data_IF_203047079061
#
_entry.id   IF_203047079061
#
_cell.length_a   1.000
_cell.length_b   1.000
_cell.length_c   1.000
_cell.angle_alpha   90.00
_cell.angle_beta   90.00
_cell.angle_gamma   90.00
#
_symmetry.space_group_name_H-M   'P 1'
#
loop_
_entity.id
_entity.type
_entity.pdbx_description
1 polymer ?
#
# COMPACT_ATOMS: atom_id res chain seq x y z
N UNK A 1 -31.69 -17.74 13.29
CA UNK A 1 -31.09 -18.25 13.97
C UNK A 1 -30.63 -19.79 13.50
N UNK A 2 -31.41 -20.96 13.18
CA UNK A 2 -31.30 -21.92 12.17
C UNK A 2 -30.14 -21.55 11.08
N UNK A 3 -30.67 -20.75 10.31
CA UNK A 3 -29.90 -19.87 8.86
C UNK A 3 -28.46 -19.69 9.31
N UNK A 4 -28.64 -19.17 10.48
CA UNK A 4 -27.16 -18.83 10.52
C UNK A 4 -26.17 -20.21 11.05
N UNK A 5 -26.62 -20.89 12.11
CA UNK A 5 -25.86 -22.39 12.27
C UNK A 5 -25.84 -23.26 11.25
N UNK A 6 -26.55 -23.24 10.00
CA UNK A 6 -26.08 -23.66 8.84
C UNK A 6 -25.29 -23.08 7.90
N UNK A 7 -25.66 -21.54 7.75
CA UNK A 7 -24.23 -21.05 7.40
C UNK A 7 -22.77 -21.38 7.83
N UNK A 8 -22.76 -21.51 9.39
CA UNK A 8 -21.79 -21.38 10.08
C UNK A 8 -20.50 -22.54 9.67
N UNK A 9 -21.36 -23.77 9.60
CA UNK A 9 -21.23 -25.19 9.34
C UNK A 9 -20.55 -25.41 7.76
N UNK A 10 -21.41 -24.80 6.45
CA UNK A 10 -21.11 -24.65 5.66
C UNK A 10 -19.59 -24.25 5.27
N UNK A 11 -19.61 -22.87 5.81
CA UNK A 11 -18.13 -22.14 6.08
C UNK A 11 -17.22 -22.81 6.47
N UNK A 12 -17.33 -24.23 7.75
CA UNK A 12 -16.58 -24.47 8.15
C UNK A 12 -16.09 -25.70 7.61
N UNK A 13 -16.69 -26.36 6.79
CA UNK A 13 -16.43 -26.95 5.60
C UNK A 13 -15.53 -27.03 4.43
N UNK A 14 -14.84 -25.64 4.22
CA UNK A 14 -14.19 -25.33 3.53
C UNK A 14 -13.11 -25.54 4.12
N UNK A 15 -11.60 -25.98 3.11
CA UNK A 15 -10.41 -26.42 3.83
C UNK A 15 -9.37 -25.17 4.16
N UNK A 16 -10.29 -23.62 3.53
CA UNK A 16 -8.99 -22.43 3.57
C UNK A 16 -9.75 -22.34 4.40
N UNK A 17 -10.49 -22.37 5.88
CA UNK A 17 -11.19 -21.84 6.98
C UNK A 17 -10.52 -23.04 7.85
N UNK A 18 -9.95 -22.44 9.17
CA UNK A 18 -9.22 -22.81 10.11
C UNK A 18 -10.31 -23.05 11.23
N UNK A 19 -11.14 -22.22 11.57
CA UNK A 19 -11.48 -21.28 12.56
C UNK A 19 -12.74 -20.66 12.48
N UNK A 20 -14.05 -20.46 12.74
CA UNK A 20 -15.08 -19.67 13.15
C UNK A 20 -15.38 -19.88 14.04
N UNK A 21 -15.35 -17.96 14.76
CA UNK A 21 -15.99 -17.94 15.64
C UNK A 21 -17.09 -16.94 15.43
N UNK A 22 -18.02 -17.46 16.09
CA UNK A 22 -19.87 -16.71 16.04
C UNK A 22 -20.51 -17.12 17.29
N UNK A 23 -21.71 -16.11 16.97
CA UNK A 23 -22.57 -16.59 17.71
C UNK A 23 -23.17 -18.12 18.16
N UNK A 24 -22.75 -18.82 17.02
CA UNK A 24 -23.61 -20.10 16.89
C UNK A 24 -22.36 -21.28 17.24
N UNK A 25 -20.96 -20.45 17.75
CA UNK A 25 -19.56 -21.48 17.64
C UNK A 25 -19.34 -21.57 19.06
N UNK A 26 -19.72 -20.80 19.76
CA UNK A 26 -19.82 -20.87 21.55
C UNK A 26 -19.06 -22.17 22.22
N UNK A 27 -19.90 -23.31 21.16
CA UNK A 27 -19.18 -24.51 22.08
C UNK A 27 -19.69 -25.46 20.49
N UNK A 28 -19.05 -26.28 20.29
CA UNK A 28 -18.97 -27.53 18.90
C UNK A 28 -19.68 -28.32 19.69
N UNK A 29 -20.41 -28.73 20.63
CA UNK A 29 -20.63 -29.87 21.28
C UNK A 29 -22.28 -29.74 20.92
N UNK A 30 -22.77 -28.33 20.87
CA UNK A 30 -24.15 -27.84 20.82
C UNK A 30 -24.66 -28.05 19.32
N UNK A 31 -26.06 -28.78 19.30
CA UNK A 31 -26.54 -29.06 18.37
C UNK A 31 -27.71 -27.47 17.75
N UNK A 32 -28.16 -27.88 16.68
CA UNK A 32 -28.76 -26.74 15.52
C UNK A 32 -30.06 -26.14 17.12
N UNK A 33 -30.60 -27.32 17.37
CA UNK A 33 -31.91 -26.84 18.69
C UNK A 33 -31.74 -26.31 19.89
N UNK A 34 -30.52 -26.59 20.17
CA UNK A 34 -29.48 -26.29 21.86
C UNK A 34 -29.73 -24.86 21.19
N UNK A 35 -28.77 -24.28 20.34
CA UNK A 35 -28.64 -22.96 20.13
C UNK A 35 -29.65 -22.38 19.65
N UNK A 36 -31.17 -22.86 19.19
CA UNK A 36 -32.16 -22.05 19.50
C UNK A 36 -33.00 -21.66 20.61
N UNK A 37 -33.27 -23.02 21.42
CA UNK A 37 -33.39 -22.75 22.49
C UNK A 37 -32.75 -21.94 23.60
N UNK A 38 -30.73 -21.82 23.67
CA UNK A 38 -30.48 -20.91 24.37
C UNK A 38 -30.68 -19.18 23.76
N UNK A 39 -30.80 -19.20 22.49
CA UNK A 39 -31.62 -17.91 22.40
C UNK A 39 -33.13 -17.38 21.82
N UNK A 40 -33.46 -18.24 22.51
CA UNK A 40 -35.66 -17.97 22.84
C UNK A 40 -35.67 -16.94 23.73
N UNK A 41 -35.46 -17.01 24.62
CA UNK A 41 -35.04 -16.11 26.00
C UNK A 41 -35.24 -14.45 25.40
N UNK A 42 -36.56 -14.02 25.64
CA UNK A 42 -36.37 -12.68 25.08
C UNK A 42 -35.75 -11.73 26.37
N UNK A 43 -35.22 -12.13 27.05
CA UNK A 43 -34.32 -11.44 28.04
C UNK A 43 -33.07 -11.89 27.71
N UNK A 44 -32.93 -12.51 26.95
CA UNK A 44 -31.23 -13.12 26.34
C UNK A 44 -30.97 -14.51 27.20
N UNK A 45 -29.51 -14.63 26.55
CA UNK A 45 -29.24 -16.17 27.43
C UNK A 45 -28.86 -15.96 28.73
N UNK A 46 -28.94 -16.86 29.66
CA UNK A 46 -28.96 -16.72 31.30
C UNK A 46 -27.52 -17.14 31.16
N UNK A 47 -26.57 -17.73 30.72
CA UNK A 47 -25.04 -18.12 30.77
C UNK A 47 -23.92 -16.60 30.07
N UNK A 48 -23.42 -16.16 31.35
CA UNK A 48 -22.59 -15.21 30.94
C UNK A 48 -21.40 -15.56 29.96
N UNK A 49 -20.89 -16.41 29.22
CA UNK A 49 -20.04 -16.94 28.49
C UNK A 49 -21.25 -16.97 26.86
N UNK A 50 -22.47 -17.15 27.01
CA UNK A 50 -22.67 -17.18 26.01
C UNK A 50 -23.46 -15.35 25.78
N UNK A 51 -23.35 -15.09 26.84
CA UNK A 51 -24.12 -13.39 26.84
C UNK A 51 -22.51 -12.54 26.57
N UNK A 52 -21.83 -13.09 26.58
CA UNK A 52 -20.66 -12.07 26.35
C UNK A 52 -20.29 -12.63 24.48
N UNK A 53 -20.83 -13.79 24.07
CA UNK A 53 -20.39 -14.20 22.40
C UNK A 53 -21.49 -13.37 21.61
N UNK A 54 -22.75 -13.13 22.11
CA UNK A 54 -23.82 -12.90 21.56
C UNK A 54 -23.75 -11.28 21.29
N UNK A 55 -23.32 -10.28 22.76
CA UNK A 55 -23.05 -9.20 22.40
C UNK A 55 -21.30 -8.69 21.82
N UNK A 56 -20.71 -9.48 21.31
CA UNK A 56 -19.65 -9.56 21.03
C UNK A 56 -19.37 -9.73 19.27
N UNK A 57 -20.87 -10.82 18.93
CA UNK A 57 -20.83 -10.60 17.84
C UNK A 57 -22.02 -10.29 17.01
N UNK A 58 -22.88 -10.09 17.89
CA UNK A 58 -24.04 -9.49 17.17
C UNK A 58 -24.79 -7.81 17.79
N UNK A 59 -25.27 -6.73 16.94
CA UNK A 59 -25.49 -5.54 16.85
C UNK A 59 -26.64 -5.12 16.19
N UNK A 60 -27.50 -5.04 16.59
CA UNK A 60 -28.73 -4.55 15.85
C UNK A 60 -29.28 -5.94 14.59
N UNK A 61 -29.46 -5.43 13.45
CA UNK A 61 -29.07 -6.70 12.33
C UNK A 61 -28.11 -6.74 11.66
N UNK A 62 -26.75 -6.44 12.40
CA UNK A 62 -25.83 -6.95 12.18
C UNK A 62 -25.27 -8.06 13.04
N UNK A 63 -25.05 -9.34 11.75
CA UNK A 63 -23.98 -10.46 13.26
C UNK A 63 -22.52 -10.72 12.21
N UNK A 64 -21.70 -10.65 13.05
CA UNK A 64 -20.05 -11.33 13.13
C UNK A 64 -19.68 -12.17 12.66
N UNK A 65 -18.57 -12.93 12.04
CA UNK A 65 -18.41 -14.17 12.29
C UNK A 65 -16.59 -13.71 11.45
N UNK A 66 -16.14 -14.27 12.91
CA UNK A 66 -14.28 -13.99 12.61
C UNK A 66 -13.93 -15.67 12.46
N UNK A 67 -13.83 -15.21 11.24
CA UNK A 67 -12.93 -16.57 10.22
C UNK A 67 -11.41 -16.60 10.35
N UNK A 68 -10.97 -17.24 10.86
CA UNK A 68 -9.59 -17.44 10.66
C UNK A 68 -9.12 -18.76 9.73
N UNK A 69 -7.85 -17.60 8.65
CA UNK A 69 -7.29 -18.50 7.88
C UNK A 69 -5.76 -18.92 7.68
N UNK A 70 -5.58 -20.17 7.60
CA UNK A 70 -4.11 -20.66 7.58
C UNK A 70 -3.09 -19.96 6.80
N UNK A 71 -3.83 -18.57 5.59
CA UNK A 71 -3.37 -18.71 4.08
C UNK A 71 -3.16 -17.01 5.11
N UNK A 72 -2.05 -16.45 4.57
CA UNK A 72 -1.53 -14.47 4.66
C UNK A 72 -2.56 -14.00 4.06
N UNK A 73 -2.69 -12.46 4.02
CA UNK A 73 -3.38 -11.62 3.74
C UNK A 73 -2.96 -11.43 1.96
N UNK A 74 -1.63 -11.88 1.80
CA UNK A 74 -1.44 -11.43 -0.24
C UNK A 74 -1.35 -12.43 -0.84
N UNK A 75 -1.43 -13.79 0.27
CA UNK A 75 -1.51 -15.05 -0.46
C UNK A 75 -2.93 -14.66 -1.73
N UNK A 76 -3.16 -15.81 -2.44
CA UNK A 76 -3.93 -16.34 -3.60
C UNK A 76 -5.47 -16.79 -3.05
N UNK A 77 -5.10 -17.69 -2.23
CA UNK A 77 -5.84 -18.44 -1.54
C UNK A 77 -6.64 -17.61 -0.63
N UNK A 78 -5.96 -17.03 0.48
CA UNK A 78 -6.92 -15.59 0.84
C UNK A 78 -7.67 -14.83 0.52
N UNK A 79 -7.04 -14.89 -0.77
CA UNK A 79 -7.78 -13.56 -1.88
C UNK A 79 -9.31 -14.10 -2.40
N UNK A 80 -9.28 -15.85 -2.82
CA UNK A 80 -9.82 -16.95 -3.36
C UNK A 80 -10.69 -16.81 -2.52
N UNK A 81 -10.55 -17.09 -1.25
CA UNK A 81 -12.25 -17.14 -0.10
C UNK A 81 -13.01 -15.99 0.11
N UNK A 82 -12.24 -14.82 -0.13
CA UNK A 82 -12.56 -13.46 0.09
C UNK A 82 -13.43 -13.74 -1.30
N UNK A 83 -13.28 -13.39 -2.43
CA UNK A 83 -13.93 -13.91 -3.53
C UNK A 83 -15.17 -14.55 -3.46
N UNK A 84 -14.98 -15.78 -3.00
CA UNK A 84 -15.93 -16.89 -3.03
C UNK A 84 -16.49 -16.46 -2.10
N UNK A 85 -16.81 -15.55 -0.79
CA UNK A 85 -17.24 -15.45 0.39
C UNK A 85 -18.23 -14.13 -0.16
N UNK A 86 -18.11 -13.25 -1.12
CA UNK A 86 -18.62 -12.37 -1.70
C UNK A 86 -19.21 -12.79 -2.68
N UNK A 87 -19.21 -13.88 -3.44
CA UNK A 87 -20.22 -14.45 -4.37
C UNK A 87 -21.56 -14.64 -4.06
N UNK A 88 -22.80 -14.12 -4.56
CA UNK A 88 -23.85 -14.48 -4.13
C UNK A 88 -24.46 -15.32 -4.52
N UNK A 89 -23.74 -16.02 -5.91
CA UNK A 89 -24.45 -17.28 -6.46
C UNK A 89 -23.47 -18.83 -5.89
N UNK A 90 -22.41 -18.30 -5.12
CA UNK A 90 -21.10 -19.25 -5.29
C UNK A 90 -21.60 -20.45 -3.90
N UNK A 91 -20.46 -21.36 -3.64
CA UNK A 91 -21.44 -22.45 -2.41
C UNK A 91 -21.26 -21.86 -1.05
N UNK A 92 -20.49 -20.95 -0.92
CA UNK A 92 -20.34 -20.18 0.53
C UNK A 92 -21.19 -18.92 0.39
N UNK A 93 -22.08 -18.83 -0.48
CA UNK A 93 -23.42 -17.52 -0.28
C UNK A 93 -24.12 -17.20 0.91
N UNK A 94 -24.78 -16.07 0.89
CA UNK A 94 -25.38 -16.40 2.26
C UNK A 94 -26.73 -16.89 2.42
N UNK A 95 -27.37 -17.49 3.44
CA UNK A 95 -28.63 -17.39 3.60
C UNK A 95 -29.55 -15.79 2.28
N UNK A 96 -30.84 -16.99 2.34
CA UNK A 96 -31.77 -15.70 1.46
C UNK A 96 -32.18 -14.72 2.65
N UNK A 97 -32.01 -13.32 1.96
CA UNK A 97 -32.67 -12.50 2.83
C UNK A 97 -31.51 -11.60 3.80
N UNK A 98 -30.53 -12.39 3.82
CA UNK A 98 -28.85 -11.90 4.61
C UNK A 98 -28.03 -11.20 3.34
N UNK A 99 -27.35 -9.91 3.50
CA UNK A 99 -26.38 -9.52 2.99
C UNK A 99 -25.03 -9.99 3.67
N UNK A 100 -23.87 -10.26 3.09
CA UNK A 100 -22.50 -10.86 4.03
C UNK A 100 -21.77 -9.12 3.40
N UNK A 101 -21.57 -8.80 4.36
CA UNK A 101 -19.89 -7.97 4.09
C UNK A 101 -18.55 -8.47 4.62
N UNK A 102 -18.02 -9.11 3.67
CA UNK A 102 -16.52 -9.38 4.02
C UNK A 102 -15.12 -8.46 4.29
N UNK A 103 -14.64 -8.80 5.46
CA UNK A 103 -13.84 -7.59 5.84
C UNK A 103 -12.27 -8.47 5.95
N UNK A 104 -11.45 -7.92 6.40
CA UNK A 104 -10.11 -8.42 6.86
C UNK A 104 -8.95 -8.70 6.24
N UNK A 105 -7.50 -8.41 6.85
CA UNK A 105 -6.23 -8.40 5.65
C UNK A 105 -6.76 -8.77 4.52
N UNK A 106 -6.93 -10.05 3.97
CA UNK A 106 -7.14 -10.55 2.71
C UNK A 106 -7.89 -9.51 2.01
N UNK A 107 -9.23 -9.06 2.02
CA UNK A 107 -10.36 -8.17 2.31
C UNK A 107 -9.55 -6.95 1.53
N UNK A 108 -8.78 -6.67 2.33
CA UNK A 108 -8.52 -4.80 2.90
C UNK A 108 -7.54 -5.09 1.53
N UNK A 109 -6.60 -5.93 1.52
CA UNK A 109 -5.67 -6.41 0.12
C UNK A 109 -6.65 -6.41 -0.90
N UNK A 110 -7.08 -6.93 -1.33
CA UNK A 110 -8.28 -7.39 -2.47
C UNK A 110 -9.20 -6.06 -3.31
N UNK A 111 -9.56 -5.33 -2.21
CA UNK A 111 -10.35 -4.13 -2.10
C UNK A 111 -9.19 -2.97 -2.52
N UNK A 112 -7.86 -2.95 -1.90
CA UNK A 112 -7.02 -1.53 -2.75
C UNK A 112 -6.60 -2.22 -3.49
N UNK A 113 -6.32 -3.14 -4.09
CA UNK A 113 -5.42 -4.08 -5.16
C UNK A 113 -6.57 -3.75 -6.29
N UNK A 114 -7.67 -3.78 -6.11
CA UNK A 114 -9.03 -4.01 -6.97
C UNK A 114 -9.07 -2.57 -7.43
N UNK A 115 -9.08 -1.62 -6.39
CA UNK A 115 -9.58 -0.12 -6.30
C UNK A 115 -8.31 0.86 -7.28
N UNK A 116 -6.90 0.03 -6.86
CA UNK A 116 -5.76 0.37 -7.62
C UNK A 116 -5.78 -0.07 -9.08
N UNK A 117 -6.17 -1.27 -9.48
CA UNK A 117 -6.30 -1.77 -10.51
C UNK A 117 -7.54 -1.17 -11.87
N UNK A 118 -8.28 -0.53 -10.97
CA UNK A 118 -9.55 0.17 -11.85
C UNK A 118 -9.30 1.71 -12.32
N UNK A 119 -8.35 1.99 -11.41
CA UNK A 119 -8.07 3.46 -11.35
C UNK A 119 -7.09 3.26 -12.03
N UNK A 120 -6.17 3.35 -11.93
CA UNK A 120 -4.52 2.91 -12.35
C UNK A 120 -4.81 3.50 -14.07
N UNK A 121 -5.56 2.47 -14.88
CA UNK A 121 -5.46 3.16 -16.43
C UNK A 121 -6.29 4.74 -17.02
N UNK A 122 -7.24 4.75 -15.79
CA UNK A 122 -7.94 6.23 -16.19
C UNK A 122 -6.89 7.28 -15.92
N UNK A 123 -6.24 7.32 -14.47
CA UNK A 123 -5.34 7.90 -13.89
C UNK A 123 -3.92 8.38 -15.12
N UNK A 124 -3.37 6.82 -15.78
CA UNK A 124 -2.44 6.81 -16.84
C UNK A 124 -2.43 7.22 -17.78
N UNK A 125 -3.65 6.91 -18.82
CA UNK A 125 -4.76 7.76 -19.47
C UNK A 125 -4.69 9.41 -19.29
N UNK A 126 -5.15 9.92 -18.15
CA UNK A 126 -4.62 11.41 -17.91
C UNK A 126 -3.71 11.73 -17.70
N UNK A 127 -2.91 11.13 -17.57
CA UNK A 127 -1.46 11.57 -17.22
C UNK A 127 -0.58 11.47 -18.67
N UNK A 128 -0.92 10.57 -19.74
CA UNK A 128 -0.23 10.60 -21.08
C UNK A 128 -1.61 11.50 -21.39
N UNK A 129 -2.42 11.73 -21.66
CA UNK A 129 -3.00 13.22 -22.80
C UNK A 129 -2.37 14.11 -21.54
N UNK A 130 -2.66 14.37 -20.92
CA UNK A 130 -2.01 15.64 -20.67
C UNK A 130 -0.44 16.20 -20.86
N UNK A 131 0.15 15.29 -20.46
CA UNK A 131 1.71 15.35 -20.98
C UNK A 131 2.14 15.15 -22.75
N UNK A 132 0.98 14.65 -23.16
CA UNK A 132 1.56 15.03 -24.84
C UNK A 132 0.80 16.33 -25.10
N UNK A 133 -0.24 16.79 -24.68
CA UNK A 133 -1.03 18.20 -24.98
C UNK A 133 0.44 18.91 -24.72
N UNK A 134 1.12 18.36 -23.58
CA UNK A 134 1.76 20.13 -23.05
C UNK A 134 3.04 19.63 -24.02
N UNK A 135 3.66 18.73 -24.19
CA UNK A 135 4.55 18.45 -25.20
C UNK A 135 4.24 18.86 -26.88
N UNK A 136 3.03 18.86 -27.22
CA UNK A 136 2.58 19.43 -28.14
C UNK A 136 2.21 20.96 -28.32
N UNK A 137 2.69 21.47 -27.12
CA UNK A 137 2.05 22.90 -27.53
C UNK A 137 3.58 23.41 -27.35
N UNK A 138 4.37 22.78 -26.62
CA UNK A 138 5.84 23.37 -26.33
C UNK A 138 6.55 22.84 -27.83
N UNK A 139 6.54 22.01 -28.40
CA UNK A 139 7.39 21.51 -30.11
C UNK A 139 6.95 21.55 -31.06
N UNK A 140 5.39 21.79 -31.00
CA UNK A 140 4.31 22.14 -31.88
C UNK A 140 5.07 21.38 -32.81
N UNK A 141 4.66 20.03 -32.59
CA UNK A 141 4.42 18.31 -33.42
C UNK A 141 4.08 17.19 -32.83
N UNK A 142 3.07 16.57 -33.63
CA UNK A 142 2.70 15.56 -33.72
C UNK A 142 2.85 14.74 -32.97
N UNK A 143 4.17 14.20 -33.71
CA UNK A 143 5.18 13.00 -33.84
C UNK A 143 6.67 13.13 -32.74
N UNK A 144 6.50 13.95 -32.64
CA UNK A 144 7.99 14.29 -30.86
C UNK A 144 7.08 13.71 -29.78
N UNK A 145 5.82 14.58 -29.34
CA UNK A 145 5.52 13.82 -28.29
C UNK A 145 5.38 12.40 -28.08
N UNK A 146 4.33 11.85 -29.09
CA UNK A 146 4.20 10.44 -29.26
C UNK A 146 5.07 9.50 -28.74
N UNK A 147 6.20 9.88 -29.46
CA UNK A 147 7.62 8.78 -29.69
C UNK A 147 7.72 9.38 -28.05
N UNK A 148 7.98 10.36 -27.64
CA UNK A 148 8.32 10.62 -26.51
C UNK A 148 7.83 9.51 -25.09
N UNK A 149 6.46 10.01 -25.36
CA UNK A 149 5.88 9.02 -24.36
C UNK A 149 6.07 7.53 -24.80
N UNK A 150 6.31 6.90 -25.75
CA UNK A 150 7.10 5.72 -26.46
C UNK A 150 7.85 5.26 -25.59
N UNK A 151 9.06 6.01 -25.98
CA UNK A 151 10.02 5.90 -25.31
C UNK A 151 10.28 5.74 -23.71
N UNK A 152 9.34 6.55 -22.89
CA UNK A 152 9.69 6.45 -21.66
C UNK A 152 8.58 5.50 -20.99
N UNK A 153 7.74 4.77 -21.56
CA UNK A 153 6.96 3.79 -21.14
C UNK A 153 8.03 2.48 -21.51
N UNK A 154 8.52 2.36 -22.41
CA UNK A 154 9.65 1.57 -22.25
C UNK A 154 10.49 1.34 -21.63
N UNK A 155 11.18 2.36 -21.03
CA UNK A 155 11.61 2.81 -19.65
C UNK A 155 11.14 1.89 -18.66
N UNK A 156 9.92 2.69 -17.99
CA UNK A 156 9.36 2.29 -17.72
C UNK A 156 8.81 0.79 -17.40
N UNK A 157 8.48 0.11 -18.28
CA UNK A 157 8.03 -1.48 -18.57
C UNK A 157 9.26 -2.15 -18.59
N UNK A 158 10.64 -1.79 -18.56
CA UNK A 158 11.76 -2.53 -18.25
C UNK A 158 12.03 -3.02 -16.93
N UNK A 159 11.90 -1.44 -16.26
CA UNK A 159 12.37 -1.42 -14.80
C UNK A 159 11.19 -2.01 -13.94
N UNK A 160 9.52 -2.42 -14.79
CA UNK A 160 8.79 -3.10 -13.74
C UNK A 160 8.86 -4.81 -14.42
N UNK A 161 9.58 -5.10 -15.27
CA UNK A 161 10.42 -6.70 -15.95
C UNK A 161 11.07 -6.58 -14.72
N UNK A 162 12.39 -5.77 -14.74
CA UNK A 162 13.23 -5.70 -13.68
C UNK A 162 12.85 -5.65 -12.08
N UNK A 163 11.63 -5.01 -11.69
CA UNK A 163 11.26 -5.85 -10.45
C UNK A 163 10.88 -7.11 -10.21
N UNK A 164 9.93 -7.27 -11.33
CA UNK A 164 9.29 -8.73 -10.86
C UNK A 164 10.66 -9.86 -10.50
N UNK A 165 11.79 -9.45 -11.76
CA UNK A 165 12.42 -10.68 -11.96
C UNK A 165 13.74 -10.64 -10.91
N UNK A 166 14.05 -9.54 -10.26
CA UNK A 166 14.79 -9.63 -9.18
C UNK A 166 13.79 -10.18 -7.92
N UNK A 167 12.92 -8.90 -7.55
CA UNK A 167 12.11 -9.23 -5.55
C UNK A 167 10.94 -10.41 -6.21
N UNK A 168 10.32 -10.43 -6.87
CA UNK A 168 9.06 -11.37 -7.15
C UNK A 168 9.34 -13.01 -7.21
N UNK A 169 10.55 -12.94 -8.41
CA UNK A 169 10.99 -14.31 -8.67
C UNK A 169 12.43 -14.49 -8.01
N UNK A 170 12.98 -13.67 -7.20
CA UNK A 170 14.31 -14.08 -6.44
C UNK A 170 15.33 -14.18 -6.81
N UNK A 171 15.75 -13.47 -8.41
CA UNK A 171 16.81 -14.20 -8.83
C UNK A 171 18.23 -13.35 -8.62
N UNK A 172 17.66 -12.44 -7.69
CA UNK A 172 19.48 -11.54 -6.89
C UNK A 172 19.02 -11.62 -5.12
N UNK A 173 18.57 -12.56 -4.85
CA UNK A 173 18.15 -12.61 -3.56
C UNK A 173 19.33 -12.98 -2.67
N UNK A 174 19.91 -13.86 -3.32
CA UNK A 174 21.61 -14.70 -2.49
C UNK A 174 22.51 -13.07 -2.26
N UNK A 175 22.66 -11.91 -3.94
CA UNK A 175 23.55 -11.31 -3.45
C UNK A 175 22.87 -9.94 -2.96
N UNK A 176 21.86 -9.45 -2.86
CA UNK A 176 21.08 -8.35 -2.39
C UNK A 176 20.61 -8.94 -0.46
N UNK A 177 20.77 -10.37 -0.49
CA UNK A 177 20.67 -10.01 1.21
C UNK A 177 19.12 -10.05 1.63
N UNK A 178 18.25 -10.75 0.75
CA UNK A 178 16.72 -10.30 1.17
C UNK A 178 16.15 -11.56 0.61
N UNK A 179 15.04 -11.96 1.62
CA UNK A 179 13.95 -13.24 1.29
C UNK A 179 13.35 -12.63 -0.02
N UNK A 180 13.10 -13.94 -0.62
CA UNK A 180 11.69 -13.53 -1.90
C UNK A 180 10.27 -13.69 -0.91
N UNK A 181 9.67 -12.65 -1.46
CA UNK A 181 7.99 -12.83 -0.97
C UNK A 181 7.45 -13.34 -1.78
N UNK A 182 7.56 -13.78 -3.17
CA UNK A 182 6.63 -13.99 -3.97
C UNK A 182 5.77 -13.53 -4.50
N UNK A 183 5.66 -12.09 -4.28
CA UNK A 183 4.41 -10.85 -4.63
C UNK A 183 5.56 -9.62 -4.84
N UNK A 184 4.71 -8.26 -5.37
CA UNK A 184 5.18 -6.87 -5.14
C UNK A 184 3.94 -6.56 -4.38
N UNK A 185 4.24 -5.64 -4.03
CA UNK A 185 3.56 -4.66 -2.52
C UNK A 185 2.88 -3.97 -3.72
N UNK A 186 0.99 -3.66 -3.64
CA UNK A 186 0.50 -3.02 -4.42
C UNK A 186 0.65 -1.41 -4.72
N UNK A 187 1.09 -0.92 -3.33
CA UNK A 187 1.90 0.65 -3.70
C UNK A 187 2.73 0.54 -4.92
N UNK A 188 4.02 -0.18 -4.92
CA UNK A 188 5.02 0.00 -5.14
C UNK A 188 5.14 0.51 -7.09
N UNK A 189 4.21 -0.53 -7.80
CA UNK A 189 4.18 0.31 -9.54
C UNK A 189 3.56 1.42 -9.32
N UNK A 190 2.43 2.00 -8.03
CA UNK A 190 2.14 3.00 -8.63
C UNK A 190 3.08 4.36 -8.11
N UNK A 191 3.83 4.05 -7.22
CA UNK A 191 5.16 5.55 -6.73
C UNK A 191 5.90 5.19 -8.06
N UNK A 192 6.76 3.90 -8.10
CA UNK A 192 7.52 3.66 -9.32
C UNK A 192 7.16 4.44 -10.53
N UNK A 193 5.79 4.11 -11.14
CA UNK A 193 5.04 4.96 -12.02
C UNK A 193 5.51 6.50 -12.19
N UNK A 194 4.65 6.72 -11.11
CA UNK A 194 4.44 8.23 -10.14
C UNK A 194 6.21 9.21 -10.59
N UNK A 195 6.99 8.65 -10.18
CA UNK A 195 8.21 9.02 -9.75
C UNK A 195 9.48 9.05 -11.28
N UNK A 196 9.35 7.79 -11.54
CA UNK A 196 9.75 7.71 -13.20
C UNK A 196 9.33 8.24 -13.81
N UNK A 197 8.18 8.38 -14.49
CA UNK A 197 7.15 9.25 -15.51
C UNK A 197 7.66 10.87 -14.88
N UNK A 198 7.63 11.42 -13.92
CA UNK A 198 7.89 12.82 -13.67
C UNK A 198 9.62 12.86 -13.92
N UNK A 199 10.28 11.85 -13.32
CA UNK A 199 11.82 12.51 -13.81
C UNK A 199 11.77 12.01 -14.95
N UNK A 200 11.68 10.94 -16.36
CA UNK A 200 11.99 11.13 -17.39
C UNK A 200 11.14 12.05 -17.88
N UNK A 201 10.02 12.56 -17.81
CA UNK A 201 9.51 13.88 -18.83
C UNK A 201 10.36 15.26 -18.51
N UNK A 202 10.71 15.17 -17.22
CA UNK A 202 11.77 16.57 -17.31
C UNK A 202 12.60 16.21 -18.17
N UNK A 203 13.61 15.03 -18.17
CA UNK A 203 14.95 15.54 -19.07
C UNK A 203 14.43 15.28 -20.48
N UNK A 204 13.22 14.69 -21.13
CA UNK A 204 12.96 14.39 -22.26
C UNK A 204 12.37 15.84 -22.57
N UNK A 205 11.82 16.91 -22.26
CA UNK A 205 11.60 18.26 -22.22
C UNK A 205 12.57 18.72 -22.63
N UNK A 206 13.45 18.67 -21.81
CA UNK A 206 14.85 19.64 -21.57
C UNK A 206 15.65 19.23 -23.23
N UNK A 207 15.82 17.91 -23.33
CA UNK A 207 16.20 17.71 -24.67
C UNK A 207 15.47 18.00 -25.80
N UNK A 208 14.43 17.57 -26.06
CA UNK A 208 13.19 17.91 -26.61
C UNK A 208 13.67 19.19 -27.52
N UNK A 209 13.35 20.33 -26.55
CA UNK A 209 13.52 21.69 -26.46
C UNK A 209 14.62 22.00 -27.36
N UNK A 210 16.25 21.75 -27.00
CA UNK A 210 17.06 22.09 -27.35
C UNK A 210 17.65 22.20 -28.82
N UNK A 211 16.91 20.67 -29.01
CA UNK A 211 17.09 20.01 -30.10
C UNK A 211 15.92 21.15 -31.20
N UNK A 212 14.60 21.27 -30.80
CA UNK A 212 13.85 22.21 -31.62
C UNK A 212 14.39 23.25 -31.54
N UNK A 213 15.17 24.01 -30.34
CA UNK A 213 15.54 25.21 -31.01
C UNK A 213 16.96 25.30 -31.81
N UNK A 214 17.94 24.46 -32.21
CA UNK A 214 18.82 24.14 -32.95
C UNK A 214 17.71 23.78 -34.22
N UNK A 215 16.58 23.09 -34.69
CA UNK A 215 15.78 22.96 -35.80
C UNK A 215 15.48 24.27 -36.28
N UNK A 216 14.74 25.17 -35.39
CA UNK A 216 14.36 26.50 -35.39
C UNK A 216 15.12 27.41 -36.04
N UNK A 217 16.11 27.21 -35.91
CA UNK A 217 17.51 27.98 -36.35
C UNK A 217 17.65 27.55 -37.60
N UNK A 218 18.06 26.32 -37.46
CA UNK A 218 19.30 25.65 -39.46
C UNK A 218 18.11 25.34 -40.23
N UNK A 219 16.79 24.77 -39.52
CA UNK A 219 16.46 23.51 -40.24
C UNK A 219 16.86 22.25 -41.10
N UNK A 220 18.18 22.34 -40.54
CA UNK A 220 18.75 21.02 -40.40
C UNK A 220 18.56 20.14 -39.13
N UNK A 221 18.15 18.57 -39.50
CA UNK A 221 17.41 17.76 -38.62
C UNK A 221 18.87 16.96 -38.02
N UNK A 222 19.88 16.83 -38.99
CA UNK A 222 20.83 16.35 -38.33
C UNK A 222 21.95 16.96 -37.22
N UNK A 223 21.87 18.36 -37.96
CA UNK A 223 23.00 18.89 -36.76
C UNK A 223 22.03 19.75 -35.44
N UNK A 224 20.62 19.70 -35.83
CA UNK A 224 19.70 19.91 -34.96
C UNK A 224 19.86 18.27 -33.22
N UNK A 225 19.36 17.54 -33.86
CA UNK A 225 20.45 16.47 -33.44
C UNK A 225 21.32 16.33 -32.59
N UNK A 226 22.69 16.48 -33.53
CA UNK A 226 23.85 16.81 -33.14
C UNK A 226 24.11 17.79 -32.04
N UNK A 227 23.91 19.00 -32.34
CA UNK A 227 23.97 20.24 -31.47
C UNK A 227 23.22 19.83 -29.71
N UNK A 228 21.76 19.34 -30.40
CA UNK A 228 21.11 19.73 -29.08
C UNK A 228 21.35 18.37 -27.93
N UNK A 229 21.93 17.02 -28.62
CA UNK A 229 22.34 16.05 -27.67
C UNK A 229 24.08 16.75 -27.32
N UNK A 230 25.17 16.80 -27.92
CA UNK A 230 26.50 17.66 -27.35
C UNK A 230 26.16 18.60 -26.37
N UNK A 231 25.22 19.45 -26.32
CA UNK A 231 24.78 20.71 -24.74
C UNK A 231 24.25 20.01 -23.58
N UNK A 232 23.18 19.19 -24.22
CA UNK A 232 22.13 18.61 -23.21
C UNK A 232 23.05 17.21 -22.80
N UNK A 233 23.67 16.80 -23.09
CA UNK A 233 24.29 15.57 -22.84
C UNK A 233 24.64 15.34 -21.45
N UNK A 234 26.08 15.95 -20.76
CA UNK A 234 26.80 16.20 -19.94
C UNK A 234 25.76 16.74 -18.77
N UNK A 235 25.08 17.24 -18.94
CA UNK A 235 24.39 17.95 -17.92
C UNK A 235 23.06 16.44 -17.34
N UNK A 236 22.59 16.10 -18.31
CA UNK A 236 21.43 15.06 -17.99
C UNK A 236 22.40 14.11 -17.55
N UNK A 237 23.20 13.59 -18.19
CA UNK A 237 24.14 12.12 -17.93
C UNK A 237 24.66 12.14 -16.16
N UNK A 238 25.00 14.10 -15.74
CA UNK A 238 25.31 13.42 -14.20
C UNK A 238 24.16 13.78 -13.51
N UNK A 239 22.98 14.18 -13.77
CA UNK A 239 22.20 14.19 -13.22
C UNK A 239 21.37 13.00 -12.89
N UNK A 240 21.53 12.37 -13.92
CA UNK A 240 20.99 11.13 -13.79
C UNK A 240 21.93 9.61 -12.82
N UNK A 241 23.38 10.03 -13.04
CA UNK A 241 24.46 9.60 -12.53
C UNK A 241 23.82 9.56 -10.52
N UNK A 242 23.95 10.80 -10.67
CA UNK A 242 23.21 11.13 -8.96
C UNK A 242 22.01 10.58 -8.81
N UNK A 243 20.89 10.52 -9.43
CA UNK A 243 19.93 10.06 -9.80
C UNK A 243 20.20 8.64 -9.02
N UNK A 244 20.43 7.35 -9.75
CA UNK A 244 20.87 6.04 -10.14
C UNK A 244 22.11 5.91 -8.58
N UNK A 245 23.20 6.71 -8.25
CA UNK A 245 23.89 6.70 -7.02
C UNK A 245 22.86 6.51 -5.68
N UNK A 246 22.07 7.67 -6.06
CA UNK A 246 21.56 7.90 -4.78
C UNK A 246 19.75 6.92 -4.37
N UNK A 247 19.54 6.27 -5.53
CA UNK A 247 18.25 5.31 -5.62
C UNK A 247 19.16 4.22 -5.61
N UNK A 248 20.21 4.17 -6.07
CA UNK A 248 20.93 2.92 -5.48
C UNK A 248 21.56 2.37 -4.50
N UNK A 249 21.41 3.25 -3.45
CA UNK A 249 22.16 3.32 -2.35
C UNK A 249 20.98 2.79 -1.33
N UNK A 250 19.96 2.50 -1.98
CA UNK A 250 18.43 1.68 -1.10
C UNK A 250 18.53 0.71 -1.25
N UNK A 251 19.39 -0.17 -2.28
CA UNK A 251 19.90 -1.18 -2.30
C UNK A 251 20.36 -2.13 -0.95
N UNK A 252 20.84 -1.41 -0.30
CA UNK A 252 21.50 -1.91 0.77
C UNK A 252 20.14 -1.67 2.33
N UNK A 253 19.14 -1.57 2.30
CA UNK A 253 18.17 -1.18 2.78
C UNK A 253 17.44 -2.44 3.33
N UNK A 254 17.70 -3.13 4.72
CA UNK A 254 17.16 -3.88 5.69
C UNK A 254 15.21 -4.27 4.91
N UNK A 255 14.61 -3.03 4.79
CA UNK A 255 13.13 -3.58 4.44
C UNK A 255 13.41 -3.55 2.90
N UNK A 256 13.01 -5.32 2.33
CA UNK A 256 12.23 -5.19 0.95
C UNK A 256 11.68 -4.08 -0.05
N UNK A 257 10.92 -3.37 0.87
CA UNK A 257 10.00 -2.49 0.27
C UNK A 257 10.89 -1.36 -0.08
N UNK A 258 11.74 -0.88 0.47
CA UNK A 258 12.82 0.36 -0.05
C UNK A 258 13.66 0.15 -0.58
N UNK A 259 14.37 -1.28 -0.90
CA UNK A 259 15.36 -1.81 -1.70
C UNK A 259 15.21 -1.75 -2.87
N UNK A 260 13.19 -2.51 -3.42
CA UNK A 260 12.63 -2.78 -4.25
C UNK A 260 12.41 -1.18 -5.28
N UNK A 261 12.03 -0.67 -4.27
CA UNK A 261 11.98 0.98 -4.97
C UNK A 261 12.96 1.32 -5.53
N UNK A 262 14.11 1.27 -4.51
CA UNK A 262 15.86 2.02 -4.85
C UNK A 262 16.11 1.48 -6.01
N UNK A 263 16.01 0.06 -6.51
CA UNK A 263 16.63 -0.78 -7.44
C UNK A 263 15.82 -0.64 -8.62
N UNK A 264 14.08 -0.27 -8.39
CA UNK A 264 13.65 -0.58 -9.78
C UNK A 264 13.77 0.77 -9.94
N UNK A 265 14.17 2.25 -9.32
CA UNK A 265 14.27 3.23 -9.86
C UNK A 265 15.83 3.42 -10.14
N UNK A 266 16.57 2.96 -9.68
CA UNK A 266 17.65 3.22 -10.39
C UNK A 266 18.32 2.41 -11.62
N UNK A 267 17.75 1.45 -11.79
CA UNK A 267 17.59 0.40 -13.38
C UNK A 267 16.80 1.36 -14.14
N UNK A 268 15.75 1.83 -14.09
CA UNK A 268 14.71 2.76 -15.38
C UNK A 268 15.53 3.90 -15.46
N UNK A 269 16.21 4.65 -14.33
CA UNK A 269 17.11 5.87 -14.95
C UNK A 269 17.61 5.67 -15.83
N UNK A 270 19.28 4.32 -15.09
CA UNK A 270 20.68 3.99 -16.08
C UNK A 270 19.76 3.78 -17.52
N UNK A 271 18.18 2.72 -17.60
CA UNK A 271 18.32 2.57 -18.56
C UNK A 271 17.49 3.89 -19.72
N UNK A 272 16.91 5.11 -19.24
CA UNK A 272 16.62 5.81 -19.80
C UNK A 272 17.73 6.70 -19.96
N UNK A 273 18.52 7.09 -19.38
CA UNK A 273 19.46 7.91 -19.37
C UNK A 273 20.63 7.32 -20.54
N UNK A 274 20.74 5.88 -20.75
CA UNK A 274 21.90 5.23 -21.61
C UNK A 274 21.11 4.86 -22.96
N UNK A 275 20.61 4.17 -22.69
CA UNK A 275 19.34 3.24 -23.71
C UNK A 275 19.02 4.11 -24.43
N UNK A 276 17.85 4.89 -23.74
CA UNK A 276 16.70 5.35 -24.49
C UNK A 276 17.18 6.51 -25.23
N UNK A 277 17.60 7.38 -24.26
CA UNK A 277 18.31 8.95 -24.60
C UNK A 277 19.23 8.81 -25.27
N UNK A 278 20.94 7.84 -25.17
CA UNK A 278 22.01 8.14 -26.04
C UNK A 278 21.64 7.40 -26.85
N UNK A 279 20.60 6.17 -27.40
CA UNK A 279 21.05 5.70 -28.51
C UNK A 279 19.09 5.55 -28.88
N UNK A 280 18.61 5.30 -28.35
CA UNK A 280 17.07 4.92 -29.13
C UNK A 280 16.16 6.45 -29.57
N UNK A 281 16.74 7.65 -28.87
CA UNK A 281 15.85 8.92 -29.18
C UNK A 281 16.60 9.83 -29.59
N UNK A 282 18.17 9.27 -30.46
CA UNK A 282 19.01 9.77 -31.75
C UNK A 282 18.57 9.41 -33.24
N UNK A 283 18.38 8.01 -32.80
CA UNK A 283 18.54 6.89 -33.87
C UNK A 283 16.77 6.96 -34.75
N UNK A 284 16.06 7.24 -33.49
CA UNK A 284 14.58 7.46 -33.85
C UNK A 284 14.24 8.98 -34.60
N UNK A 285 15.03 9.99 -33.99
CA UNK A 285 15.02 11.05 -34.59
C UNK A 285 15.48 11.28 -35.90
N UNK A 286 16.69 10.80 -36.39
CA UNK A 286 17.62 10.29 -37.54
C UNK A 286 16.32 9.47 -38.63
N UNK A 287 15.78 8.67 -37.97
CA UNK A 287 15.18 7.96 -38.77
C UNK A 287 13.89 8.59 -39.73
N UNK A 288 13.13 9.05 -38.81
CA UNK A 288 11.71 9.98 -38.88
C UNK A 288 12.32 11.33 -39.69
N UNK A 289 13.06 12.06 -39.73
CA UNK A 289 14.20 12.94 -40.82
C UNK A 289 13.06 13.93 -40.60
N UNK A 290 12.34 14.44 -41.26
CA UNK A 290 11.21 15.75 -41.55
C UNK A 290 10.43 15.91 -40.95
N UNK A 291 9.40 14.15 -40.42
CA UNK A 291 8.38 13.99 -40.01
C UNK A 291 7.94 14.38 -38.12
N UNK A 292 9.34 14.10 -37.93
CA UNK A 292 9.40 14.67 -36.53
C UNK A 292 8.92 16.38 -36.65
N UNK A 293 9.22 16.84 -37.24
CA UNK A 293 8.52 18.38 -37.05
C UNK A 293 7.38 18.51 -38.08
N UNK A 294 6.30 17.57 -38.12
CA UNK A 294 5.12 17.95 -38.83
C UNK A 294 4.22 18.30 -38.19
N UNK A 295 3.67 19.27 -38.49
CA UNK A 295 2.31 19.93 -37.52
C UNK A 295 1.61 20.13 -38.97
N UNK A 296 0.00 19.55 -38.90
CA UNK A 296 -0.82 19.75 -39.68
C UNK A 296 -1.20 21.21 -39.91
N UNK A 297 -1.49 22.15 -41.18
CA UNK A 297 -1.59 23.08 -41.45
C UNK A 297 -3.12 23.82 -40.31
N UNK A 298 -3.86 23.42 -39.96
CA UNK A 298 -4.70 23.73 -39.51
C UNK A 298 -4.96 24.26 -38.10
N UNK A 299 -3.51 23.74 -37.76
CA UNK A 299 -3.14 23.76 -36.37
C UNK A 299 -1.92 24.84 -36.19
N UNK A 300 -1.60 25.16 -36.82
CA UNK A 300 -0.92 26.43 -37.18
C UNK A 300 -0.72 27.86 -36.71
N UNK A 301 -2.38 28.10 -36.25
CA UNK A 301 -2.73 28.74 -35.48
C UNK A 301 -3.12 29.15 -34.05
N UNK A 302 -2.30 27.99 -33.75
CA UNK A 302 -2.10 27.93 -31.96
C UNK A 302 -1.08 28.84 -31.76
N UNK A 303 -1.16 29.57 -30.87
CA UNK A 303 -0.19 30.81 -30.28
C UNK A 303 0.78 30.06 -29.46
N UNK A 304 2.32 30.54 -29.86
CA UNK A 304 3.18 30.49 -29.24
C UNK A 304 3.14 30.40 -27.67
N UNK A 305 3.27 30.07 -26.71
CA UNK A 305 3.04 29.73 -25.19
C UNK A 305 4.58 30.32 -24.75
N UNK A 306 4.86 31.20 -24.40
CA UNK A 306 6.08 31.40 -23.20
C UNK A 306 6.63 30.25 -22.17
N UNK A 307 7.42 29.88 -21.89
CA UNK A 307 7.64 28.37 -20.90
C UNK A 307 7.10 29.21 -19.27
N UNK A 308 6.49 30.31 -19.21
CA UNK A 308 6.28 30.51 -17.73
C UNK A 308 4.81 30.48 -17.92
N UNK A 309 4.02 30.69 -18.86
CA UNK A 309 2.73 30.32 -18.92
C UNK A 309 1.96 28.99 -19.38
N UNK A 310 3.41 28.04 -19.66
CA UNK A 310 3.01 26.80 -20.14
C UNK A 310 3.24 25.94 -18.25
N UNK A 311 4.03 26.70 -17.36
CA UNK A 311 4.02 25.91 -16.03
C UNK A 311 2.79 26.52 -15.59
N UNK A 312 2.17 27.21 -15.77
CA UNK A 312 0.75 27.20 -15.50
C UNK A 312 -0.51 26.62 -15.73
N UNK A 313 -0.35 26.56 -16.96
CA UNK A 313 -0.86 25.23 -17.66
C UNK A 313 -1.15 23.90 -17.16
N UNK A 314 -0.03 23.46 -16.85
CA UNK A 314 0.57 22.31 -15.85
C UNK A 314 0.15 22.45 -14.71
N UNK A 315 0.47 23.70 -14.12
CA UNK A 315 -0.08 23.76 -12.51
C UNK A 315 -1.52 24.04 -12.17
N UNK A 316 -2.56 24.38 -13.39
CA UNK A 316 -3.75 24.26 -13.48
C UNK A 316 -4.29 22.70 -13.33
N UNK A 317 -3.58 22.12 -14.47
CA UNK A 317 -3.82 20.65 -14.23
C UNK A 317 -3.63 19.97 -13.29
N UNK A 318 -2.71 19.93 -13.22
CA UNK A 318 -2.54 19.71 -11.72
C UNK A 318 -3.39 19.80 -10.74
N UNK A 319 -3.67 20.91 -10.62
CA UNK A 319 -5.02 21.55 -9.66
C UNK A 319 -5.80 20.92 -9.98
N UNK A 320 -6.36 20.28 -11.06
CA UNK A 320 -7.83 20.14 -11.88
C UNK A 320 -7.97 18.60 -11.61
N UNK A 321 -6.95 17.81 -11.25
CA UNK A 321 -6.86 16.12 -11.27
C UNK A 321 -8.25 15.98 -9.86
N UNK A 322 -8.09 16.78 -8.78
CA UNK A 322 -9.02 16.27 -7.82
C UNK A 322 -10.06 16.99 -8.18
N UNK A 323 -10.47 17.62 -9.09
CA UNK A 323 -11.85 18.64 -9.82
C UNK A 323 -12.78 17.19 -10.25
N UNK A 324 -12.08 16.09 -11.29
CA UNK A 324 -12.69 15.26 -11.81
C UNK A 324 -12.18 13.99 -11.00
N UNK A 325 -12.08 13.73 -9.67
CA UNK A 325 -11.97 12.78 -8.54
C UNK A 325 -13.05 13.39 -7.94
N UNK A 326 -13.42 14.74 -7.52
CA UNK A 326 -14.36 15.15 -6.46
C UNK A 326 -16.14 14.68 -6.57
N UNK A 327 -16.39 13.09 -6.98
CA UNK A 327 -17.50 12.93 -6.47
C UNK A 327 -17.51 11.61 -5.67
N UNK A 328 -16.70 12.12 -4.49
CA UNK A 328 -17.26 11.12 -3.48
C UNK A 328 -17.23 12.12 -2.41
N UNK A 329 -18.08 12.09 -1.51
CA UNK A 329 -17.80 13.32 -0.19
C UNK A 329 -17.22 12.14 1.41
N UNK A 330 -15.80 12.53 1.32
CA UNK A 330 -15.26 12.58 2.59
C UNK A 330 -14.14 11.85 2.62
N UNK A 331 -12.99 12.99 2.54
CA UNK A 331 -11.86 12.92 3.06
C UNK A 331 -11.11 14.92 3.59
N UNK A 332 -11.47 15.11 4.51
CA UNK A 332 -11.15 16.63 4.44
C UNK A 332 -9.63 16.46 5.04
N UNK A 333 -8.81 17.33 4.72
CA UNK A 333 -6.88 17.65 4.93
C UNK A 333 -6.96 17.21 6.12
N UNK A 334 -6.36 16.39 6.84
CA UNK A 334 -5.83 15.72 8.39
C UNK A 334 -4.96 17.16 9.19
N UNK A 335 -4.50 18.14 8.30
CA UNK A 335 -3.46 19.17 8.34
C UNK A 335 -3.62 20.31 8.84
N UNK A 336 -4.09 20.65 9.97
CA UNK A 336 -3.28 21.41 10.97
C UNK A 336 -4.28 22.00 11.64
N UNK A 337 -3.80 21.71 13.07
CA UNK A 337 -4.08 22.42 14.28
C UNK A 337 -3.24 23.15 15.35
N UNK A 338 -3.11 24.55 15.75
CA UNK A 338 -2.31 24.86 16.64
C UNK A 338 -1.93 24.33 17.38
N UNK A 339 -0.84 24.90 18.14
CA UNK A 339 -0.03 24.27 18.94
C UNK A 339 -0.37 24.77 20.60
N UNK A 340 -0.90 23.52 21.38
CA UNK A 340 -1.14 23.52 22.59
C UNK A 340 -0.24 23.49 23.89
N UNK A 341 -0.27 24.40 25.07
CA UNK A 341 0.91 24.31 25.93
C UNK A 341 0.92 23.05 26.64
N UNK A 342 2.38 22.71 27.09
CA UNK A 342 2.89 21.83 27.72
C UNK A 342 2.77 21.54 29.62
N UNK A 343 1.89 20.87 30.03
CA UNK A 343 2.26 20.86 31.70
C UNK A 343 3.41 19.65 31.92
N UNK A 344 4.17 20.04 33.46
CA UNK A 344 5.67 20.05 33.45
C UNK A 344 5.03 18.74 34.27
N UNK A 345 6.50 17.91 34.38
CA UNK A 345 5.95 16.33 35.08
C UNK A 345 6.37 16.33 36.15
N UNK A 346 5.02 15.69 36.89
CA UNK A 346 5.26 15.20 38.17
C UNK A 346 6.66 14.58 39.02
N UNK A 347 7.18 15.23 39.94
CA UNK A 347 8.59 14.37 40.35
C UNK A 347 8.37 12.67 41.01
N UNK A 348 9.40 12.18 40.66
CA UNK A 348 9.40 11.22 40.90
C UNK A 348 10.36 10.40 42.73
N UNK A 349 9.61 9.49 43.53
CA UNK A 349 10.10 8.90 43.91
C UNK A 349 8.99 7.57 44.94
N UNK A 350 9.59 6.34 45.53
CA UNK A 350 10.63 5.26 45.24
C UNK A 350 10.14 3.89 44.95
N UNK A 351 11.61 3.14 44.72
CA UNK A 351 10.95 1.24 43.98
C UNK A 351 10.86 0.69 44.84
N UNK A 352 10.37 -0.08 44.52
CA UNK A 352 9.02 -1.57 44.51
C UNK A 352 8.68 -2.20 45.71
N UNK A 353 7.35 -2.57 46.02
CA UNK A 353 7.18 -3.66 46.78
C UNK A 353 5.94 -4.32 45.51
N UNK A 354 7.21 -5.81 46.38
CA UNK A 354 6.14 -6.82 45.12
C UNK A 354 4.89 -7.01 45.02
N UNK A 355 4.21 -6.96 44.10
CA UNK A 355 2.35 -6.98 43.94
C UNK A 355 2.18 -8.09 43.75
N UNK A 356 1.66 -8.79 44.85
CA UNK A 356 0.42 -9.70 44.44
C UNK A 356 -0.38 -9.51 43.32
N UNK A 357 -0.15 -10.88 42.21
CA UNK A 357 -1.36 -10.45 41.00
C UNK A 357 -2.71 -10.26 41.65
N UNK A 358 -3.79 -10.14 41.08
CA UNK A 358 -3.78 -9.23 39.23
C UNK A 358 -3.77 -7.47 40.06
N UNK A 359 -3.38 -6.61 39.50
CA UNK A 359 -3.25 -5.05 39.09
C UNK A 359 -3.58 -4.91 38.30
N UNK A 360 -4.65 -4.09 38.12
CA UNK A 360 -5.06 -3.51 36.60
C UNK A 360 -4.19 -2.96 36.10
N UNK A 361 -3.58 -3.13 34.51
CA UNK A 361 -2.48 -2.77 33.86
C UNK A 361 -2.85 -1.71 33.38
N UNK A 362 -1.82 -0.45 33.51
CA UNK A 362 -2.48 0.81 33.58
C UNK A 362 -1.61 1.13 32.26
N UNK A 363 -2.08 1.19 30.82
CA UNK A 363 -1.03 0.90 30.04
C UNK A 363 -0.43 3.03 29.67
N UNK A 364 0.71 3.33 29.65
CA UNK A 364 1.10 4.55 29.06
C UNK A 364 -0.12 5.49 28.43
N UNK A 365 -0.60 6.35 28.85
CA UNK A 365 -1.61 7.03 27.81
C UNK A 365 -0.78 7.94 26.65
N UNK A 366 -1.23 7.87 26.08
CA UNK A 366 -0.20 8.33 24.36
C UNK A 366 0.00 10.11 24.73
N UNK A 367 0.80 10.32 24.41
CA UNK A 367 1.41 11.72 24.34
C UNK A 367 0.75 12.29 23.28
N UNK A 368 -0.59 12.60 22.02
CA UNK A 368 -1.66 12.86 21.71
C UNK A 368 -2.61 12.54 21.72
N UNK A 369 -3.64 13.73 21.66
CA UNK A 369 -5.16 12.77 21.22
C UNK A 369 -5.01 12.17 19.80
N UNK A 370 -5.52 11.24 19.92
CA UNK A 370 -6.53 10.29 18.55
C UNK A 370 -7.53 9.70 18.83
N UNK A 371 -8.20 9.58 18.22
CA UNK A 371 -9.84 9.00 18.31
C UNK A 371 -9.92 8.07 17.40
N UNK A 372 -8.97 7.33 17.80
CA UNK A 372 -8.48 6.20 16.65
C UNK A 372 -9.52 4.60 17.14
N UNK A 373 -10.22 3.66 16.07
CA UNK A 373 -10.39 2.34 15.85
C UNK A 373 -9.08 1.54 17.01
N UNK A 374 -8.23 1.83 16.25
CA UNK A 374 -7.05 0.84 17.48
C UNK A 374 -5.63 1.16 17.80
N UNK A 375 -5.44 1.28 18.88
CA UNK A 375 -4.33 1.58 19.46
C UNK A 375 -3.22 0.23 19.61
N UNK A 376 -2.09 0.03 19.86
CA UNK A 376 -1.33 -0.51 19.73
C UNK A 376 0.11 0.12 20.84
N UNK A 377 0.03 -0.86 21.81
CA UNK A 377 1.47 -0.72 22.64
C UNK A 377 2.41 -1.69 22.13
N UNK A 378 4.19 -0.73 22.28
CA UNK A 378 5.08 -2.00 22.20
C UNK A 378 6.46 -1.99 22.96
N UNK A 379 6.35 -2.84 23.66
CA UNK A 379 7.31 -3.07 24.34
C UNK A 379 8.93 -4.23 24.31
N UNK A 380 10.01 -3.70 23.88
CA UNK A 380 10.77 -4.47 23.85
C UNK A 380 12.22 -4.64 25.03
N UNK A 381 12.95 -5.41 24.68
CA UNK A 381 14.22 -5.57 25.66
C UNK A 381 15.10 -6.40 25.64
N UNK A 382 15.57 -6.93 26.48
CA UNK A 382 16.42 -7.90 27.20
C UNK A 382 16.27 -7.88 28.56
N UNK A 383 15.96 -9.62 28.11
CA UNK A 383 16.00 -10.71 29.84
C UNK A 383 17.27 -10.84 30.37
N UNK A 384 17.12 -11.41 31.24
CA UNK A 384 19.01 -12.27 31.54
C UNK A 384 18.34 -12.99 32.71
N UNK A 385 18.08 -14.27 32.56
CA UNK A 385 18.75 -15.39 33.58
C UNK A 385 19.61 -15.02 35.01
N UNK A 386 19.27 -15.87 35.93
CA UNK A 386 20.17 -15.90 36.64
C UNK A 386 21.61 -16.79 36.61
N UNK A 387 21.53 -17.75 35.80
CA UNK A 387 22.57 -18.28 35.16
C UNK A 387 22.97 -17.89 33.80
N UNK A 388 22.96 -16.01 34.31
CA UNK A 388 24.05 -15.30 32.63
C UNK A 388 23.58 -15.33 30.97
N UNK A 389 22.18 -16.37 30.85
CA UNK A 389 22.01 -16.54 29.34
C UNK A 389 21.02 -14.96 29.70
N UNK A 390 21.00 -14.72 28.06
CA UNK A 390 20.55 -13.31 27.55
C UNK A 390 19.12 -13.38 26.84
N UNK A 391 18.20 -12.96 26.69
CA UNK A 391 16.95 -13.21 25.74
C UNK A 391 16.69 -11.69 25.38
N UNK A 392 16.41 -11.47 23.93
CA UNK A 392 15.70 -10.35 23.36
C UNK A 392 14.04 -10.96 23.60
N UNK A 393 13.21 -9.80 24.07
CA UNK A 393 11.79 -10.02 24.04
C UNK A 393 10.57 -8.90 23.21
N UNK A 394 9.62 -9.33 22.76
CA UNK A 394 8.83 -8.73 21.65
C UNK A 394 7.71 -8.62 22.71
N UNK A 395 7.22 -7.32 22.79
CA UNK A 395 5.78 -7.74 23.23
C UNK A 395 4.70 -6.51 22.92
N UNK A 396 3.59 -7.05 22.09
CA UNK A 396 2.60 -6.02 21.57
C UNK A 396 1.20 -6.21 22.01
N UNK A 397 0.87 -5.00 22.48
CA UNK A 397 -0.41 -5.08 22.83
C UNK A 397 -1.29 -4.20 21.80
N UNK A 398 -2.52 -4.78 21.30
CA UNK A 398 -2.74 -4.32 20.09
C UNK A 398 -4.84 -3.73 21.17
N UNK A 399 -5.42 -2.91 21.10
CA UNK A 399 -6.80 -2.49 21.45
C UNK A 399 -7.37 -2.45 20.21
N UNK A 400 -8.69 -2.71 19.77
CA UNK A 400 -9.11 -2.21 18.67
C UNK A 400 -10.87 -2.30 19.17
N UNK A 401 -11.48 -0.86 18.50
CA UNK A 401 -12.39 -0.60 18.62
C UNK A 401 -13.21 -1.08 17.21
N UNK A 402 -14.30 -1.50 17.16
CA UNK A 402 -14.98 -1.53 15.81
C UNK A 402 -16.54 -1.06 15.57
N UNK A 403 -16.63 0.20 15.17
CA UNK A 403 -18.27 0.41 14.81
C UNK A 403 -18.94 0.04 16.04
N UNK A 404 -19.04 0.46 17.33
CA UNK A 404 -19.16 0.05 18.85
C UNK A 404 -19.54 -1.45 19.01
N UNK A 405 -18.97 -2.21 18.05
CA UNK A 405 -19.14 -3.59 19.08
C UNK A 405 -18.05 -3.49 20.48
N UNK A 406 -17.95 -4.56 21.27
CA UNK A 406 -17.00 -4.53 22.71
C UNK A 406 -15.61 -4.28 22.08
N UNK A 407 -15.03 -3.60 22.76
CA UNK A 407 -13.33 -3.36 22.38
C UNK A 407 -12.56 -4.89 22.30
N UNK A 408 -11.66 -5.08 21.50
CA UNK A 408 -11.17 -5.96 21.06
C UNK A 408 -9.32 -5.75 21.69
N UNK A 409 -8.97 -7.02 22.83
CA UNK A 409 -7.76 -6.62 22.73
C UNK A 409 -6.84 -7.86 22.48
N UNK A 410 -5.75 -7.75 21.48
CA UNK A 410 -5.13 -8.92 21.32
C UNK A 410 -3.40 -8.30 22.12
N UNK A 411 -3.23 -9.76 22.13
CA UNK A 411 -1.75 -9.55 22.85
C UNK A 411 -0.75 -10.30 22.26
N UNK A 412 0.79 -10.16 21.86
CA UNK A 412 1.49 -11.08 21.48
C UNK A 412 3.07 -10.94 22.21
N UNK A 413 3.74 -11.72 22.68
CA UNK A 413 4.78 -12.25 23.05
C UNK A 413 5.79 -13.01 22.57
N UNK A 414 6.74 -12.56 22.23
CA UNK A 414 8.25 -13.06 21.53
C UNK A 414 8.97 -13.17 22.23
N UNK A 415 10.00 -14.35 22.43
CA UNK A 415 11.19 -14.13 23.34
C UNK A 415 11.98 -14.89 22.37
N UNK A 416 13.30 -14.55 22.13
CA UNK A 416 14.53 -14.85 21.53
C UNK A 416 15.39 -15.12 22.26
N UNK A 417 16.39 -16.08 22.27
CA UNK A 417 17.74 -16.63 22.63
C UNK A 417 18.65 -15.95 21.89
N UNK A 418 19.08 -15.41 22.69
CA UNK A 418 20.60 -14.03 22.17
C UNK A 418 21.83 -15.24 21.81
N UNK A 419 22.48 -16.36 22.79
CA UNK A 419 22.86 -17.36 22.58
C UNK A 419 22.57 -18.58 21.95
N UNK A 420 21.47 -18.98 21.57
CA UNK A 420 20.87 -19.89 21.19
C UNK A 420 19.92 -19.61 20.20
N UNK A 421 19.63 -20.58 19.41
CA UNK A 421 19.05 -20.40 17.94
C UNK A 421 17.29 -21.04 18.31
N UNK A 422 16.58 -20.54 19.32
CA UNK A 422 15.80 -20.77 20.31
C UNK A 422 14.39 -19.31 20.11
N UNK A 423 13.44 -19.54 19.72
CA UNK A 423 12.48 -18.76 19.31
C UNK A 423 10.93 -19.28 19.62
N UNK A 424 9.96 -18.45 20.51
CA UNK A 424 9.02 -18.56 21.61
C UNK A 424 8.23 -17.63 21.33
N UNK A 425 7.08 -17.78 20.77
CA UNK A 425 5.86 -17.01 20.56
C UNK A 425 4.44 -17.48 21.32
N UNK A 426 3.72 -16.72 21.87
CA UNK A 426 2.69 -16.66 22.49
C UNK A 426 1.69 -15.56 22.13
N UNK A 427 0.83 -16.07 21.79
CA UNK A 427 -0.82 -14.74 21.52
C UNK A 427 -2.38 -14.98 21.80
N UNK A 428 -2.76 -13.77 22.14
CA UNK A 428 -4.35 -14.26 23.22
C UNK A 428 -4.83 -12.89 22.69
N UNK A 429 -6.33 -13.26 22.34
CA UNK A 429 -6.84 -12.33 22.12
C UNK A 429 -8.30 -12.33 23.00
N UNK A 430 -8.93 -11.74 23.56
CA UNK A 430 -10.14 -10.96 24.32
C UNK A 430 -11.12 -9.72 23.95
N UNK A 431 -12.05 -9.72 24.58
CA UNK A 431 -13.28 -8.99 23.94
C UNK A 431 -14.14 -8.04 25.59
N UNK A 432 -13.57 -7.00 25.97
CA UNK A 432 -13.78 -6.23 26.46
C UNK A 432 -13.66 -4.91 27.02
N UNK A 433 -14.11 -4.05 27.94
CA UNK A 433 -13.77 -2.55 28.29
C UNK A 433 -12.53 -2.46 28.76
N UNK A 434 -11.61 -3.60 29.51
CA UNK A 434 -10.35 -4.11 30.13
C UNK A 434 -10.38 -5.45 30.61
N UNK A 435 -9.19 -5.92 30.18
CA UNK A 435 -9.31 -7.14 30.30
C UNK A 435 -8.95 -7.54 31.97
N UNK A 436 -9.78 -7.87 32.69
CA UNK A 436 -9.35 -8.83 34.23
C UNK A 436 -9.13 -9.74 34.13
N UNK A 437 -7.49 -9.91 34.37
CA UNK A 437 -7.08 -11.02 34.35
C UNK A 437 -7.09 -11.82 35.57
N UNK A 438 -8.52 -12.53 35.70
CA UNK A 438 -8.97 -13.17 36.76
C UNK A 438 -9.29 -14.67 36.77
N UNK A 439 -8.51 -15.42 35.16
CA UNK A 439 -8.98 -17.02 34.97
C UNK A 439 -8.05 -17.66 34.73
#
# INVERSE_FOLDING_TARGET
>A
MAALYDYSRRLAADPRIRRIDSLVDVDPRLRKEQYQLLYADPNGPRDRFVAAALAATTKGNLTAFTITTPFGPNRDEGRALVSDLRDPTGGLAPPAGMSVLVGGGAADVADVVGRVAQDFPRTGLFILVTTYLVLFLLLRSVVLPAKALVMNTISILASFGALVWIFQDGNLSALLGFQPLGFVETTQPVILFCVLFGLSMDYEVFLLSRMKEQWDRTGDNREAVARGLERSGRIVTSAALIVVVVAGSFAFADIVLIKALGIGMAIAVALDATVVRALLVPATMRLLGHWNWWLPSALRRVPRIETAALAGVLALGLAAGPLLAGCTPAVAPILANPAAPHPLPPALTPAPSLLTDPQPIALPRDDGPHDRLTEWWYYTGHLRTDDGRRFGFEFVIFRAERGGFPVTWASHLAITDEGGAAFHYAQRTEFGPQVDLGA
#
